data_IF_549598607556
#
_entry.id   IF_549598607556
#
_cell.length_a   1.000
_cell.length_b   1.000
_cell.length_c   1.000
_cell.angle_alpha   90.00
_cell.angle_beta   90.00
_cell.angle_gamma   90.00
#
_symmetry.space_group_name_H-M   'P 1'
#
loop_
_entity.id
_entity.type
_entity.pdbx_description
1 polymer ?
#
# COMPACT_ATOMS: atom_id res chain seq x y z
N UNK A 1 13.39 15.46 -6.65
CA UNK A 1 14.68 15.99 -7.00
C UNK A 1 14.30 17.84 -6.42
N UNK A 2 14.24 17.92 -5.48
CA UNK A 2 13.59 19.50 -4.78
C UNK A 2 14.64 20.58 -5.65
N UNK A 3 14.51 21.51 -6.52
CA UNK A 3 15.13 22.96 -6.68
C UNK A 3 14.46 23.26 -6.92
N UNK A 4 14.51 24.31 -5.81
CA UNK A 4 14.28 25.77 -5.45
C UNK A 4 15.20 26.39 -6.57
N UNK A 5 14.81 27.65 -7.81
CA UNK A 5 15.51 28.02 -8.74
C UNK A 5 15.78 27.26 -9.88
N UNK A 6 15.44 27.69 -10.91
CA UNK A 6 15.95 26.65 -12.10
C UNK A 6 17.73 27.48 -12.56
N UNK A 7 18.11 26.42 -11.76
CA UNK A 7 19.68 25.97 -12.01
C UNK A 7 19.88 24.84 -12.56
N UNK A 8 20.39 24.23 -13.34
CA UNK A 8 20.69 22.98 -13.70
C UNK A 8 21.72 22.34 -13.38
N UNK A 9 22.30 21.88 -11.63
CA UNK A 9 23.02 21.69 -11.37
C UNK A 9 23.09 20.13 -12.12
N UNK A 10 24.14 19.60 -13.21
CA UNK A 10 23.73 18.57 -13.80
C UNK A 10 24.66 17.36 -13.65
N UNK A 11 23.52 16.82 -12.16
CA UNK A 11 23.56 15.52 -11.96
C UNK A 11 22.44 15.03 -12.60
N UNK A 12 22.26 14.64 -13.88
CA UNK A 12 21.48 13.85 -14.93
C UNK A 12 20.94 12.43 -13.58
N UNK A 13 19.93 12.75 -13.01
CA UNK A 13 19.61 11.33 -12.18
C UNK A 13 19.78 9.97 -13.30
N UNK A 14 19.83 8.86 -12.16
CA UNK A 14 20.22 7.25 -13.53
C UNK A 14 19.14 7.32 -14.27
N UNK A 15 19.60 7.41 -15.57
CA UNK A 15 18.18 7.36 -16.38
C UNK A 15 17.01 6.26 -16.35
N UNK A 16 17.75 5.25 -15.42
CA UNK A 16 16.50 3.54 -14.52
C UNK A 16 15.49 4.60 -13.69
N UNK A 17 15.48 5.86 -13.30
CA UNK A 17 14.46 6.30 -12.51
C UNK A 17 14.07 7.79 -13.19
N UNK A 18 14.41 8.10 -13.90
CA UNK A 18 13.97 9.35 -14.55
C UNK A 18 12.36 8.83 -15.57
N UNK A 19 11.44 9.95 -15.08
CA UNK A 19 10.30 9.94 -16.20
C UNK A 19 10.65 10.40 -17.58
N UNK A 20 9.84 9.57 -18.29
CA UNK A 20 10.01 9.56 -20.04
C UNK A 20 9.88 10.75 -20.53
N UNK A 21 9.75 11.70 -20.11
CA UNK A 21 9.70 13.47 -20.72
C UNK A 21 11.01 13.66 -20.04
N UNK A 22 11.73 13.74 -19.15
CA UNK A 22 13.10 13.79 -18.73
C UNK A 22 14.22 12.96 -19.97
N UNK A 23 13.95 11.36 -20.02
CA UNK A 23 14.57 10.93 -20.90
C UNK A 23 14.78 11.57 -22.60
N UNK A 24 13.91 12.11 -22.90
CA UNK A 24 13.65 12.94 -24.04
C UNK A 24 14.33 14.56 -23.65
N UNK A 25 14.93 15.06 -22.86
CA UNK A 25 15.27 16.16 -23.04
C UNK A 25 14.69 17.27 -22.30
N UNK A 26 13.12 16.89 -21.31
CA UNK A 26 12.55 17.73 -20.43
C UNK A 26 13.35 18.52 -19.33
N UNK A 27 12.83 19.53 -18.56
CA UNK A 27 13.21 20.10 -17.54
C UNK A 27 12.48 19.22 -16.50
N UNK A 28 13.30 18.42 -15.02
CA UNK A 28 12.50 18.38 -14.36
C UNK A 28 11.36 19.35 -13.72
N UNK A 29 9.92 18.24 -13.01
CA UNK A 29 8.72 18.63 -12.64
C UNK A 29 9.01 17.86 -11.50
N UNK A 30 7.59 18.37 -10.47
CA UNK A 30 6.92 17.37 -9.57
C UNK A 30 6.09 16.47 -9.88
N UNK A 31 5.89 16.38 -11.78
CA UNK A 31 5.41 15.18 -11.89
C UNK A 31 6.43 14.20 -12.85
N UNK A 32 7.67 14.24 -12.95
CA UNK A 32 8.84 13.64 -13.08
C UNK A 32 9.39 12.97 -11.84
N UNK A 33 9.33 14.14 -10.44
CA UNK A 33 9.65 13.52 -9.28
C UNK A 33 8.61 12.18 -8.55
N UNK A 34 7.33 12.43 -8.80
CA UNK A 34 6.37 11.40 -8.71
C UNK A 34 7.06 10.10 -9.42
N UNK A 35 7.19 10.32 -10.66
CA UNK A 35 7.41 8.65 -11.57
C UNK A 35 8.86 8.68 -10.63
N UNK A 36 9.95 9.23 -10.57
CA UNK A 36 10.65 8.82 -9.93
C UNK A 36 10.61 7.84 -8.43
N UNK A 37 9.65 8.54 -7.88
CA UNK A 37 9.23 7.63 -6.10
C UNK A 37 8.25 6.35 -6.88
N UNK A 38 7.60 6.39 -7.54
CA UNK A 38 6.97 5.10 -7.82
C UNK A 38 7.85 4.05 -8.41
N UNK A 39 8.95 4.49 -9.37
CA UNK A 39 9.71 3.33 -9.59
C UNK A 39 11.01 2.90 -8.29
N UNK A 40 10.92 3.44 -7.56
CA UNK A 40 11.85 3.27 -6.35
C UNK A 40 11.00 2.48 -5.95
N UNK A 41 9.31 2.72 -5.19
CA UNK A 41 8.25 2.11 -4.40
C UNK A 41 8.66 0.67 -4.95
N UNK A 42 8.26 0.69 -6.45
CA UNK A 42 8.43 -0.75 -7.04
C UNK A 42 9.45 -1.51 -6.89
N UNK A 43 10.71 -1.44 -6.62
CA UNK A 43 11.92 -2.21 -7.21
C UNK A 43 12.14 -2.15 -5.48
N UNK A 44 11.85 -1.39 -4.30
CA UNK A 44 11.39 -1.57 -2.72
C UNK A 44 10.71 -3.27 -2.57
N UNK A 45 9.55 -3.17 -3.69
CA UNK A 45 8.16 -3.84 -3.28
C UNK A 45 8.85 -5.35 -3.84
N UNK A 46 9.09 -5.41 -5.36
CA UNK A 46 9.37 -6.43 -6.00
C UNK A 46 10.60 -6.64 -6.07
N UNK A 47 11.65 -7.44 -5.28
CA UNK A 47 12.64 -7.46 -5.28
C UNK A 47 13.89 -6.95 -6.23
N UNK A 48 13.73 -5.46 -6.05
CA UNK A 48 14.70 -4.25 -7.24
C UNK A 48 14.74 -4.85 -8.29
N UNK A 49 13.56 -5.46 -8.98
CA UNK A 49 13.07 -5.50 -10.41
C UNK A 49 12.49 -4.12 -10.82
N UNK A 50 12.93 -3.69 -12.26
CA UNK A 50 12.41 -2.88 -12.67
C UNK A 50 11.30 -2.32 -13.54
N UNK A 51 10.00 -1.43 -13.45
CA UNK A 51 8.52 -1.47 -13.96
C UNK A 51 8.71 -1.78 -15.12
N UNK A 52 9.69 -0.96 -15.94
CA UNK A 52 9.68 -1.40 -17.34
C UNK A 52 10.75 -2.20 -17.68
N UNK A 53 11.33 -3.17 -16.89
CA UNK A 53 12.37 -4.14 -17.72
C UNK A 53 11.45 -5.61 -18.11
N UNK A 54 11.08 -5.66 -18.92
CA UNK A 54 10.23 -7.05 -19.32
C UNK A 54 10.95 -7.62 -20.53
N UNK A 55 10.48 -8.57 -20.94
CA UNK A 55 10.53 -9.31 -22.14
C UNK A 55 10.87 -8.40 -23.44
N UNK A 56 10.01 -7.20 -23.84
CA UNK A 56 10.67 -6.03 -24.80
C UNK A 56 11.63 -5.36 -24.60
N UNK A 57 12.30 -5.21 -23.46
CA UNK A 57 13.43 -4.46 -23.07
C UNK A 57 14.77 -5.22 -22.85
N UNK A 58 14.57 -6.21 -22.76
CA UNK A 58 16.32 -7.37 -22.54
C UNK A 58 16.83 -6.64 -23.81
N UNK A 59 17.42 -6.31 -23.97
CA UNK A 59 18.72 -6.10 -25.47
C UNK A 59 19.69 -7.01 -24.67
N UNK A 60 20.38 -7.51 -25.33
CA UNK A 60 21.74 -7.85 -25.25
C UNK A 60 23.01 -7.32 -24.75
N UNK A 61 23.25 -5.89 -25.22
CA UNK A 61 23.61 -4.66 -24.22
C UNK A 61 22.89 -3.74 -24.67
N UNK A 62 23.02 -3.38 -23.44
CA UNK A 62 21.62 -1.92 -23.00
C UNK A 62 22.85 -0.73 -23.65
N UNK A 63 22.40 -0.20 -24.73
CA UNK A 63 23.23 0.76 -26.08
C UNK A 63 22.22 2.20 -25.30
N UNK A 64 22.89 3.35 -25.39
CA UNK A 64 22.16 4.56 -25.00
C UNK A 64 20.88 5.03 -25.60
N UNK A 65 20.99 4.52 -27.08
CA UNK A 65 19.72 4.66 -27.87
C UNK A 65 18.34 3.59 -27.72
N UNK A 66 18.97 1.97 -27.07
CA UNK A 66 18.13 1.22 -26.21
C UNK A 66 17.65 2.35 -24.62
N UNK A 67 18.03 2.46 -24.16
CA UNK A 67 17.83 3.36 -22.77
C UNK A 67 16.94 4.15 -23.21
N UNK A 68 17.31 5.35 -24.67
CA UNK A 68 16.19 6.40 -24.91
C UNK A 68 14.57 5.25 -25.59
N UNK A 69 15.00 4.82 -25.78
CA UNK A 69 13.83 3.41 -26.48
C UNK A 69 12.77 2.88 -25.47
N UNK A 70 13.65 2.45 -24.13
CA UNK A 70 12.84 2.07 -23.29
C UNK A 70 12.48 2.61 -22.17
N UNK A 71 12.98 3.63 -21.71
CA UNK A 71 13.20 4.87 -21.03
C UNK A 71 12.21 5.91 -21.61
N UNK A 72 12.21 6.35 -22.66
CA UNK A 72 11.61 7.58 -22.69
C UNK A 72 10.43 7.32 -24.33
N UNK A 73 10.43 7.00 -25.20
CA UNK A 73 10.18 7.12 -26.49
C UNK A 73 9.23 6.26 -26.55
N UNK A 74 9.40 4.88 -25.64
CA UNK A 74 8.26 3.73 -26.23
C UNK A 74 8.39 3.28 -24.04
N UNK A 75 8.28 3.32 -23.71
CA UNK A 75 7.92 2.76 -22.13
C UNK A 75 6.74 2.06 -22.17
N UNK A 76 7.22 0.64 -21.57
CA UNK A 76 5.90 -0.35 -21.42
C UNK A 76 5.95 -0.99 -19.91
N UNK A 77 4.87 -0.90 -19.50
CA UNK A 77 5.10 -1.49 -18.07
C UNK A 77 4.88 -2.98 -18.43
N UNK A 78 5.81 -3.55 -17.09
CA UNK A 78 5.35 -5.20 -17.06
C UNK A 78 3.92 -5.65 -17.19
N UNK A 79 2.82 -5.00 -16.47
CA UNK A 79 1.95 -5.27 -16.08
C UNK A 79 1.17 -4.65 -16.60
N UNK A 80 0.87 -3.91 -17.79
CA UNK A 80 0.11 -3.00 -18.36
C UNK A 80 -0.95 -4.11 -19.52
N UNK A 81 -2.34 -3.81 -18.39
CA UNK A 81 -3.07 -4.48 -18.91
C UNK A 81 -3.86 -4.93 -20.10
N UNK A 82 -3.34 -3.78 -20.96
CA UNK A 82 -3.45 -3.31 -22.73
C UNK A 82 -2.20 -3.98 -23.45
N UNK A 83 -1.36 -4.29 -22.61
CA UNK A 83 0.19 -4.30 -23.60
C UNK A 83 0.77 -5.43 -22.90
N UNK A 84 0.91 -6.76 -23.12
CA UNK A 84 1.34 -7.94 -22.71
C UNK A 84 2.97 -7.92 -23.29
N UNK A 85 3.50 -7.12 -24.36
CA UNK A 85 4.94 -7.43 -25.35
C UNK A 85 5.97 -7.10 -23.76
N UNK A 86 5.59 -6.84 -23.29
CA UNK A 86 6.75 -6.38 -21.73
C UNK A 86 6.50 -6.91 -20.51
N UNK A 87 5.91 -8.22 -20.86
CA UNK A 87 5.02 -9.07 -19.70
C UNK A 87 6.55 -9.61 -19.22
N UNK A 88 6.16 -9.98 -17.65
CA UNK A 88 7.21 -10.69 -16.83
C UNK A 88 7.52 -12.68 -17.51
N UNK A 89 8.91 -12.88 -18.19
CA UNK A 89 9.01 -14.51 -18.08
C UNK A 89 10.06 -14.77 -17.03
N UNK A 90 9.81 -15.99 -16.35
CA UNK A 90 10.33 -16.66 -15.45
C UNK A 90 11.96 -16.92 -15.95
N UNK A 91 12.06 -17.12 -16.84
CA UNK A 91 13.68 -17.24 -17.51
C UNK A 91 14.80 -16.24 -17.44
N UNK A 92 13.87 -15.03 -17.29
CA UNK A 92 14.69 -14.23 -17.07
C UNK A 92 15.02 -13.63 -16.02
N UNK A 93 14.78 -13.94 -14.99
CA UNK A 93 15.29 -14.05 -13.22
C UNK A 93 13.45 -13.45 -12.77
N UNK A 94 12.78 -13.44 -13.13
CA UNK A 94 11.85 -12.40 -13.30
C UNK A 94 10.50 -13.06 -12.39
N UNK A 95 10.66 -14.80 -12.15
CA UNK A 95 9.90 -15.29 -10.86
C UNK A 95 9.40 -14.75 -10.03
N UNK A 96 10.28 -13.70 -9.27
CA UNK A 96 9.94 -13.06 -7.89
C UNK A 96 8.92 -12.02 -8.24
N UNK A 97 8.55 -11.33 -9.06
CA UNK A 97 7.99 -10.18 -9.40
C UNK A 97 6.23 -11.00 -10.07
N UNK A 98 6.49 -12.03 -10.57
CA UNK A 98 5.22 -12.93 -11.12
C UNK A 98 4.58 -13.25 -10.19
N UNK A 99 5.43 -13.64 -9.13
CA UNK A 99 5.23 -14.35 -7.75
C UNK A 99 4.40 -13.57 -6.66
N UNK A 100 4.81 -12.27 -6.49
CA UNK A 100 4.71 -10.93 -5.43
C UNK A 100 3.42 -10.46 -6.08
N UNK A 101 3.40 -9.92 -7.81
CA UNK A 101 2.68 -8.87 -8.29
C UNK A 101 0.55 -9.35 -7.96
N UNK A 102 0.55 -10.45 -8.01
CA UNK A 102 -0.97 -11.00 -7.24
C UNK A 102 -1.29 -11.10 -6.10
N UNK A 103 -0.27 -11.16 -5.52
CA UNK A 103 -0.36 -11.08 -3.96
C UNK A 103 -0.24 -9.57 -3.03
N UNK A 104 -0.10 -8.59 -4.32
CA UNK A 104 -0.66 -7.38 -3.63
C UNK A 104 -2.12 -6.82 -4.22
N UNK A 105 -2.83 -6.52 -3.23
CA UNK A 105 -4.65 -5.93 -3.43
C UNK A 105 -4.48 -5.35 -4.39
N UNK A 106 -5.69 -4.92 -4.98
CA UNK A 106 -6.14 -4.54 -6.25
C UNK A 106 -5.71 -3.18 -5.97
N UNK A 107 -5.76 -1.98 -4.86
CA UNK A 107 -5.60 -0.92 -4.66
C UNK A 107 -4.02 -0.34 -5.13
N UNK A 108 -3.32 -1.20 -4.95
CA UNK A 108 -1.88 -0.88 -4.83
C UNK A 108 -1.27 -0.75 -6.43
N UNK A 109 -1.59 -2.56 -6.99
CA UNK A 109 -1.18 -2.39 -8.18
C UNK A 109 -2.05 -1.69 -9.51
N UNK A 110 -3.48 -0.71 -8.44
CA UNK A 110 -4.07 0.11 -9.51
C UNK A 110 -2.91 1.29 -10.11
N UNK A 111 -2.52 2.01 -8.58
CA UNK A 111 -1.57 2.94 -8.66
C UNK A 111 -0.34 3.01 -9.14
N UNK A 112 -0.20 1.74 -9.07
CA UNK A 112 1.05 1.40 -10.22
C UNK A 112 0.83 1.45 -11.77
N UNK A 113 -0.34 0.64 -12.21
CA UNK A 113 -0.97 0.58 -13.42
C UNK A 113 -1.39 2.04 -13.99
N UNK A 114 -1.99 3.14 -12.88
CA UNK A 114 -1.51 4.54 -13.13
C UNK A 114 -0.75 5.80 -13.54
N UNK A 115 0.33 4.68 -12.59
CA UNK A 115 1.42 5.54 -13.04
C UNK A 115 2.40 5.42 -14.08
N UNK A 116 2.82 3.75 -14.70
CA UNK A 116 3.30 3.43 -15.05
C UNK A 116 2.61 2.90 -17.14
N UNK A 117 1.48 2.78 -16.85
CA UNK A 117 0.52 2.63 -17.94
C UNK A 117 0.43 3.98 -18.95
N UNK A 118 -0.43 3.71 -19.72
CA UNK A 118 -0.56 5.03 -20.56
C UNK A 118 -1.34 5.88 -20.15
N UNK A 119 -2.36 6.05 -19.33
CA UNK A 119 -2.37 6.88 -18.68
C UNK A 119 -1.40 7.87 -18.14
N UNK A 120 -0.56 7.22 -16.72
CA UNK A 120 0.59 8.29 -16.62
C UNK A 120 1.86 8.51 -17.00
N UNK A 121 1.90 7.89 -18.26
CA UNK A 121 3.29 7.78 -19.21
C UNK A 121 2.99 8.99 -20.31
N UNK A 122 1.33 9.44 -20.48
CA UNK A 122 0.96 10.12 -21.53
C UNK A 122 0.20 11.70 -20.77
N UNK A 123 0.35 11.57 -19.36
CA UNK A 123 -0.67 12.73 -18.86
C UNK A 123 -0.01 12.98 -17.82
N UNK A 124 1.36 13.56 -17.59
CA UNK A 124 1.82 13.48 -16.03
C UNK A 124 1.43 13.98 -14.81
N UNK A 125 0.01 14.85 -15.63
CA UNK A 125 -0.84 15.38 -14.02
C UNK A 125 -1.41 14.36 -13.68
N UNK A 126 -1.25 12.92 -14.05
CA UNK A 126 -2.68 11.88 -13.91
C UNK A 126 -2.02 11.32 -12.41
N UNK A 127 -0.61 11.50 -12.86
CA UNK A 127 0.15 10.74 -11.87
C UNK A 127 -0.01 10.64 -10.02
N UNK A 128 -0.01 9.26 -9.64
CA UNK A 128 -0.30 9.83 -8.26
C UNK A 128 0.22 10.39 -7.40
N UNK A 129 -0.20 11.39 -6.39
CA UNK A 129 0.43 12.37 -5.54
C UNK A 129 1.14 11.34 -4.43
N UNK A 130 1.96 11.96 -3.67
CA UNK A 130 2.75 11.19 -2.65
C UNK A 130 1.67 10.96 -1.42
N UNK A 131 0.79 11.67 -0.97
CA UNK A 131 -0.19 11.25 0.10
C UNK A 131 -0.95 10.11 -0.19
N UNK A 132 -1.40 9.94 -1.74
CA UNK A 132 -2.05 8.92 -2.18
C UNK A 132 -1.62 7.41 -1.81
N UNK A 133 -0.24 7.22 -2.34
CA UNK A 133 0.58 6.73 -1.69
C UNK A 133 0.71 6.17 -0.22
N UNK A 134 1.00 6.99 0.27
CA UNK A 134 0.65 7.30 1.75
C UNK A 134 -0.73 6.53 2.42
N UNK A 135 -1.83 6.79 2.02
CA UNK A 135 -2.60 6.34 2.45
C UNK A 135 -2.87 4.69 1.85
N UNK A 136 -2.72 4.66 0.82
CA UNK A 136 -2.42 3.14 0.25
C UNK A 136 -1.64 2.16 1.19
N UNK A 137 -0.07 2.33 1.90
CA UNK A 137 0.02 1.75 2.17
C UNK A 137 -0.17 1.87 3.37
N UNK A 138 -0.50 2.78 3.82
CA UNK A 138 -1.45 2.63 5.20
C UNK A 138 -2.61 1.57 5.58
N UNK A 139 -3.08 1.93 4.40
CA UNK A 139 -4.62 0.72 4.12
C UNK A 139 -4.06 -1.01 4.12
N UNK A 140 -2.65 -0.98 3.02
CA UNK A 140 -2.12 -2.55 3.09
C UNK A 140 -1.39 -2.39 4.82
N UNK A 141 -0.52 -1.90 4.90
CA UNK A 141 0.08 -2.11 6.38
C UNK A 141 -1.25 -2.97 7.33
N UNK A 142 -2.25 -2.05 7.60
CA UNK A 142 -3.32 -1.86 8.48
C UNK A 142 -4.53 -3.46 7.70
N UNK A 143 -3.87 -3.97 7.09
CA UNK A 143 -4.77 -5.02 5.72
C UNK A 143 -3.51 -6.48 6.59
N UNK A 144 -2.27 -5.76 6.86
CA UNK A 144 -1.35 -7.16 6.80
C UNK A 144 -2.07 -7.74 8.09
N UNK A 145 -2.04 -9.15 8.04
CA UNK A 145 -2.44 -10.03 9.12
C UNK A 145 -1.73 -11.03 8.98
N UNK A 146 -1.26 -11.77 10.38
CA UNK A 146 -0.63 -13.17 10.64
C UNK A 146 -1.76 -14.36 10.77
N UNK A 147 -1.49 -15.63 9.42
CA UNK A 147 -2.01 -16.07 9.42
C UNK A 147 -2.63 -17.09 10.79
N UNK A 148 -3.74 -17.30 11.27
CA UNK A 148 -3.61 -18.04 12.91
C UNK A 148 -3.62 -19.08 12.88
N UNK A 149 -3.34 -19.83 11.58
CA UNK A 149 -2.84 -21.69 11.46
C UNK A 149 -1.29 -21.54 11.28
N UNK A 150 -1.06 -20.84 11.16
CA UNK A 150 0.37 -21.00 10.58
C UNK A 150 1.88 -19.79 11.04
N UNK A 151 1.02 -18.75 11.13
CA UNK A 151 2.14 -17.53 11.43
C UNK A 151 2.52 -16.62 10.54
N UNK A 152 2.17 -17.01 8.86
CA UNK A 152 2.60 -16.59 7.74
C UNK A 152 1.82 -15.47 7.89
N UNK A 153 2.35 -14.29 7.29
CA UNK A 153 1.81 -12.83 6.61
C UNK A 153 0.96 -13.30 5.43
N UNK A 154 -0.71 -12.66 5.51
CA UNK A 154 -1.11 -12.83 4.88
C UNK A 154 -1.87 -10.95 4.50
N UNK A 155 -2.38 -10.71 3.15
CA UNK A 155 -2.88 -9.22 3.22
C UNK A 155 -4.46 -9.60 3.35
N UNK A 156 -5.19 -9.41 4.23
CA UNK A 156 -6.27 -9.31 4.11
C UNK A 156 -6.98 -8.05 3.43
N UNK A 157 -8.14 -8.19 2.38
CA UNK A 157 -9.00 -7.25 1.59
C UNK A 157 -9.89 -7.28 2.33
N UNK A 158 -10.22 -6.02 3.00
CA UNK A 158 -11.67 -6.34 4.16
C UNK A 158 -13.13 -6.97 3.31
N UNK A 159 -13.40 -6.74 2.11
CA UNK A 159 -13.96 -7.23 1.29
C UNK A 159 -14.19 -8.46 0.92
N UNK A 160 -12.78 -9.59 0.92
CA UNK A 160 -12.80 -10.54 0.33
C UNK A 160 -12.10 -11.77 1.14
N UNK A 161 -12.29 -12.64 0.45
CA UNK A 161 -11.58 -14.28 1.66
C UNK A 161 -10.07 -14.06 0.74
N UNK A 162 -9.13 -14.72 1.66
CA UNK A 162 -7.49 -14.55 1.11
C UNK A 162 -7.42 -16.26 1.60
N UNK A 163 -6.81 -17.12 0.75
CA UNK A 163 -6.33 -18.65 0.65
C UNK A 163 -4.73 -18.20 1.43
N UNK A 164 -4.17 -18.72 2.83
CA UNK A 164 -2.74 -18.57 3.36
C UNK A 164 -2.19 -19.77 2.29
N UNK A 165 -1.02 -19.21 1.73
CA UNK A 165 -0.36 -19.87 0.50
C UNK A 165 0.53 -20.93 1.05
N UNK A 166 0.77 -21.19 2.57
CA UNK A 166 1.51 -21.92 3.32
C UNK A 166 0.62 -23.40 4.04
N UNK A 167 -0.91 -22.53 4.71
CA UNK A 167 -0.97 -23.78 5.31
C UNK A 167 -2.93 -24.20 4.21
N UNK A 168 -2.82 -23.17 3.59
CA UNK A 168 -4.37 -23.69 2.63
C UNK A 168 -5.64 -23.31 3.18
N UNK A 169 -5.53 -22.46 4.86
CA UNK A 169 -6.29 -21.60 5.59
C UNK A 169 -7.01 -20.91 4.72
N UNK A 170 -8.24 -20.73 4.52
CA UNK A 170 -9.18 -19.49 4.02
C UNK A 170 -9.06 -18.64 5.38
N UNK A 171 -9.35 -17.19 4.73
CA UNK A 171 -8.88 -16.25 5.84
C UNK A 171 -10.08 -15.48 5.22
N UNK A 172 -11.03 -15.11 6.39
CA UNK A 172 -11.85 -14.18 5.94
C UNK A 172 -11.93 -13.50 7.50
N UNK A 173 -12.32 -11.91 7.22
CA UNK A 173 -12.45 -11.07 8.67
C UNK A 173 -13.97 -11.14 8.85
N UNK A 174 -14.53 -11.03 10.21
CA UNK A 174 -16.35 -11.29 10.54
C UNK A 174 -16.69 -9.80 10.50
N UNK A 175 -15.71 -9.02 10.66
CA UNK A 175 -16.10 -7.45 11.08
C UNK A 175 -14.71 -6.71 10.42
N UNK A 176 -15.47 -5.51 9.45
CA UNK A 176 -14.33 -4.63 9.45
C UNK A 176 -14.85 -3.39 10.30
N UNK A 177 -13.52 -2.78 10.47
CA UNK A 177 -13.41 -1.18 11.68
C UNK A 177 -13.35 -0.50 10.10
N UNK A 178 -14.43 1.19 10.07
CA UNK A 178 -14.12 1.84 9.29
C UNK A 178 -13.42 2.81 10.53
N UNK A 179 -12.85 3.60 9.63
CA UNK A 179 -12.04 4.81 10.54
C UNK A 179 -11.70 6.10 9.15
N UNK A 180 -12.45 6.90 9.36
CA UNK A 180 -12.09 7.44 8.41
C UNK A 180 -12.27 7.26 6.68
N UNK A 181 -11.32 6.93 6.18
CA UNK A 181 -11.17 6.63 4.42
C UNK A 181 -10.39 5.16 4.91
N UNK A 182 -10.06 4.70 5.77
CA UNK A 182 -9.45 3.43 5.86
C UNK A 182 -10.50 2.43 6.47
N UNK A 183 -10.69 1.20 5.93
CA UNK A 183 -10.93 -0.09 6.35
C UNK A 183 -10.28 -1.44 6.64
N UNK A 184 -10.45 -1.39 7.72
CA UNK A 184 -9.32 -2.55 9.12
C UNK A 184 -10.29 -4.06 8.69
N UNK A 185 -9.51 -5.06 8.62
CA UNK A 185 -10.21 -6.28 9.35
C UNK A 185 -9.68 -6.64 10.36
N UNK A 186 -10.98 -7.26 10.89
CA UNK A 186 -10.74 -7.31 12.42
C UNK A 186 -10.35 -8.59 12.65
N UNK A 187 -9.34 -8.99 12.58
CA UNK A 187 -8.47 -10.46 12.92
C UNK A 187 -7.75 -9.96 14.58
N UNK A 188 -7.56 -11.08 14.88
CA UNK A 188 -6.47 -11.12 16.12
C UNK A 188 -5.51 -11.42 15.58
N UNK A 189 -4.67 -10.01 16.71
CA UNK A 189 -3.19 -10.15 16.20
C UNK A 189 -3.29 -8.95 15.08
N UNK A 190 -3.69 -8.55 14.64
CA UNK A 190 -4.05 -7.08 13.71
C UNK A 190 -3.99 -5.86 15.03
N UNK A 191 -2.80 -4.75 14.10
CA UNK A 191 -2.47 -3.56 14.91
C UNK A 191 -2.76 -2.51 14.04
N UNK A 192 -3.55 -1.16 15.20
CA UNK A 192 -3.76 -0.23 14.05
C UNK A 192 -3.23 0.68 14.65
N UNK A 193 -2.55 1.68 13.70
CA UNK A 193 -1.78 2.77 13.93
C UNK A 193 -1.89 4.22 14.19
N UNK A 194 -1.52 5.04 14.83
CA UNK A 194 -1.90 6.23 15.36
C UNK A 194 -2.42 6.67 13.88
N UNK A 195 -1.88 6.76 12.98
CA UNK A 195 -1.81 7.67 11.37
C UNK A 195 -3.30 7.23 11.34
N UNK A 196 -4.05 6.20 11.30
CA UNK A 196 -5.36 5.37 11.03
C UNK A 196 -6.09 6.36 11.27
N UNK A 197 -6.02 6.51 13.42
CA UNK A 197 -6.75 7.67 14.09
C UNK A 197 -7.16 9.02 13.59
N UNK A 198 -5.81 9.60 14.05
CA UNK A 198 -5.41 11.00 13.63
C UNK A 198 -4.22 11.11 12.98
N UNK A 199 -4.28 11.24 11.88
CA UNK A 199 -3.42 11.56 10.30
C UNK A 199 -2.38 12.87 11.25
N UNK A 200 -2.80 13.34 12.24
CA UNK A 200 -2.06 14.99 12.88
C UNK A 200 -1.03 14.05 13.93
N UNK A 201 -1.27 13.18 14.43
CA UNK A 201 -0.49 12.52 15.31
C UNK A 201 1.49 12.72 15.83
N UNK A 202 2.01 13.38 16.15
CA UNK A 202 3.44 13.77 16.41
C UNK A 202 4.08 11.96 16.23
N UNK A 203 3.24 10.96 16.76
CA UNK A 203 3.91 9.44 16.60
C UNK A 203 3.21 8.76 15.64
N UNK A 204 2.76 9.44 14.36
CA UNK A 204 2.16 8.56 13.42
C UNK A 204 2.32 7.06 13.30
N UNK A 205 3.39 6.17 13.46
CA UNK A 205 3.71 4.83 13.77
C UNK A 205 3.48 4.36 15.00
N UNK A 206 3.37 5.05 15.71
CA UNK A 206 2.90 4.41 17.04
C UNK A 206 1.52 3.79 17.11
N UNK A 207 1.56 2.54 17.74
CA UNK A 207 0.16 1.61 17.71
C UNK A 207 -0.77 2.10 19.03
N UNK A 208 -1.85 2.07 17.97
CA UNK A 208 -3.29 2.65 18.71
C UNK A 208 -4.12 1.99 19.44
N UNK A 209 -4.73 0.81 18.59
CA UNK A 209 -4.84 -0.27 18.68
C UNK A 209 -4.48 -1.77 18.69
N UNK A 210 -5.17 -2.82 19.25
CA UNK A 210 -4.45 -3.71 18.91
C UNK A 210 -5.95 -4.61 19.31
N UNK A 211 -5.92 -5.48 18.28
CA UNK A 211 -6.99 -6.87 18.23
C UNK A 211 -6.87 -8.10 19.08
N UNK A 212 -7.19 -8.68 19.77
CA UNK A 212 -6.43 -9.34 21.03
C UNK A 212 -7.80 -10.58 21.34
N UNK A 213 -7.13 -11.86 21.41
CA UNK A 213 -7.89 -12.88 21.43
C UNK A 213 -7.87 -13.18 22.67
N UNK A 214 -8.53 -13.09 23.95
CA UNK A 214 -8.68 -13.38 25.36
C UNK A 214 -8.10 -14.94 25.52
N UNK A 215 -8.07 -15.12 27.15
CA UNK A 215 -8.22 -16.60 27.12
C UNK A 215 -9.32 -17.62 26.94
N UNK A 216 -10.31 -16.58 27.43
CA UNK A 216 -12.24 -17.50 27.52
C UNK A 216 -12.41 -17.63 25.78
N UNK A 217 -11.92 -16.97 24.99
CA UNK A 217 -12.15 -17.08 23.80
C UNK A 217 -12.79 -15.83 22.84
N UNK A 218 -12.96 -14.77 23.55
CA UNK A 218 -13.27 -13.46 23.15
C UNK A 218 -12.33 -12.62 22.92
N UNK A 219 -12.88 -11.59 21.51
CA UNK A 219 -12.04 -10.90 20.71
C UNK A 219 -12.65 -9.51 21.08
N UNK A 220 -11.34 -8.98 21.99
CA UNK A 220 -11.07 -7.59 22.16
C UNK A 220 -10.35 -6.05 21.52
N UNK A 221 -11.03 -5.06 21.68
CA UNK A 221 -10.00 -4.32 21.35
C UNK A 221 -8.84 -3.83 22.58
N UNK A 222 -7.81 -3.59 22.19
CA UNK A 222 -6.72 -3.13 23.78
C UNK A 222 -6.08 -1.79 23.07
N UNK A 223 -6.62 -0.90 24.12
CA UNK A 223 -6.14 0.57 24.07
C UNK A 223 -4.66 0.48 24.12
N UNK A 224 -3.82 0.58 23.35
CA UNK A 224 -2.39 1.17 23.20
C UNK A 224 -2.24 2.67 23.21
N UNK A 225 -3.02 3.62 22.99
CA UNK A 225 -2.70 4.64 23.06
C UNK A 225 -2.54 5.48 24.16
N UNK A 226 -2.13 6.81 24.54
CA UNK A 226 -2.58 7.20 25.96
C UNK A 226 -3.99 8.02 25.66
N UNK A 227 -4.92 8.08 24.93
CA UNK A 227 -6.16 8.85 24.63
C UNK A 227 -6.97 8.00 25.45
N UNK A 228 -7.94 8.26 26.09
CA UNK A 228 -9.17 7.63 26.53
C UNK A 228 -10.06 7.53 25.62
N UNK A 229 -11.16 6.29 25.16
CA UNK A 229 -11.97 6.16 24.54
C UNK A 229 -13.37 5.76 25.07
N UNK A 230 -14.10 6.41 24.26
CA UNK A 230 -15.46 6.06 24.68
C UNK A 230 -16.38 4.77 23.49
N UNK A 231 -16.46 4.30 24.17
CA UNK A 231 -17.33 3.10 23.17
C UNK A 231 -18.86 3.11 23.56
N UNK A 232 -19.25 3.49 22.64
CA UNK A 232 -20.95 3.52 22.19
C UNK A 232 -21.36 1.81 22.11
N UNK A 233 -22.38 0.68 22.51
CA UNK A 233 -22.41 -0.24 22.59
C UNK A 233 -24.33 0.28 21.97
N UNK A 234 -24.72 -0.64 21.32
CA UNK A 234 -26.16 -0.56 20.32
C UNK A 234 -27.28 -0.88 21.23
N UNK A 235 -26.83 -1.37 22.84
CA UNK A 235 -28.08 -1.67 23.80
C UNK A 235 -27.65 -0.36 24.85
N UNK A 236 -27.16 0.71 24.43
CA UNK A 236 -27.56 2.22 24.95
C UNK A 236 -26.20 2.45 26.16
N UNK A 237 -25.46 1.07 26.31
CA UNK A 237 -24.05 1.58 27.16
C UNK A 237 -23.38 2.00 26.55
N UNK A 238 -22.50 2.61 27.41
CA UNK A 238 -21.34 3.75 27.30
C UNK A 238 -20.30 3.04 28.31
N UNK A 239 -18.99 3.01 27.39
CA UNK A 239 -17.96 2.35 28.41
C UNK A 239 -16.48 3.20 28.34
N UNK A 240 -15.59 3.40 29.08
CA UNK A 240 -14.88 4.57 28.71
C UNK A 240 -13.74 3.39 28.76
N UNK A 241 -12.66 3.43 28.08
CA UNK A 241 -11.14 2.42 28.17
C UNK A 241 -10.30 3.31 28.21
N UNK A 242 -9.26 3.48 29.45
CA UNK A 242 -8.19 4.20 28.99
C UNK A 242 -6.85 3.29 28.56
N UNK A 243 -5.90 3.57 28.82
CA UNK A 243 -4.33 2.96 28.41
C UNK A 243 -4.44 1.87 29.03
N UNK A 244 -4.20 0.56 27.83
CA UNK A 244 -4.19 -0.52 28.23
C UNK A 244 -5.48 -1.28 28.79
N UNK A 245 -6.42 -1.00 28.65
CA UNK A 245 -7.42 -1.42 29.21
C UNK A 245 -8.49 -1.97 27.29
N UNK A 246 -9.26 -2.91 27.95
CA UNK A 246 -10.12 -3.47 26.76
C UNK A 246 -11.17 -3.55 26.63
N UNK A 247 -11.57 -3.13 25.50
CA UNK A 247 -12.96 -3.06 24.69
C UNK A 247 -13.42 -4.27 23.75
N UNK A 248 -14.46 -5.17 24.42
CA UNK A 248 -15.24 -6.04 23.96
C UNK A 248 -15.72 -6.00 22.79
N UNK A 249 -15.35 -6.55 21.59
CA UNK A 249 -16.00 -6.34 20.01
C UNK A 249 -17.17 -6.52 20.03
N UNK A 250 -18.41 -5.93 19.66
CA UNK A 250 -19.68 -6.08 19.42
C UNK A 250 -20.02 -5.58 17.89
N UNK A 251 -20.89 -6.01 17.52
CA UNK A 251 -21.52 -5.91 16.78
C UNK A 251 -22.06 -4.33 16.35
N UNK A 252 -21.80 -3.57 15.34
CA UNK A 252 -22.37 -2.08 15.31
C UNK A 252 -21.95 -1.22 16.41
N UNK A 253 -20.92 -1.62 17.31
CA UNK A 253 -20.33 -0.61 18.35
C UNK A 253 -19.90 0.65 17.53
N UNK A 254 -19.05 1.64 18.05
CA UNK A 254 -18.66 3.10 17.63
C UNK A 254 -18.30 3.18 18.91
N UNK A 255 -16.72 3.54 18.54
CA UNK A 255 -15.55 3.63 19.45
C UNK A 255 -15.23 5.45 19.17
N UNK A 256 -15.47 6.14 19.84
CA UNK A 256 -15.18 7.80 19.89
C UNK A 256 -13.83 7.93 20.45
N UNK A 257 -12.76 8.72 19.54
CA UNK A 257 -11.15 8.75 19.99
C UNK A 257 -11.22 9.93 19.27
N UNK A 258 -10.38 11.10 20.07
CA UNK A 258 -10.02 12.22 19.77
C UNK A 258 -11.09 13.03 18.71
N UNK A 259 -12.28 12.87 18.94
CA UNK A 259 -13.58 13.08 17.69
C UNK A 259 -13.83 12.54 16.85
N UNK A 260 -12.69 11.77 16.46
CA UNK A 260 -13.06 10.82 15.33
C UNK A 260 -13.99 9.70 15.31
N UNK A 261 -14.82 9.19 14.75
CA UNK A 261 -16.04 8.04 15.13
C UNK A 261 -15.28 6.44 14.29
N UNK A 262 -14.74 5.55 14.86
CA UNK A 262 -14.60 4.22 14.61
C UNK A 262 -15.80 3.60 14.74
N UNK A 263 -16.33 3.09 13.28
CA UNK A 263 -17.55 1.95 13.26
C UNK A 263 -17.40 0.84 12.98
N UNK A 264 -17.59 -0.79 13.70
CA UNK A 264 -17.54 -1.62 13.65
C UNK A 264 -18.99 -2.61 12.68
N UNK A 265 -18.34 -2.54 11.25
CA UNK A 265 -19.01 -3.13 10.02
C UNK A 265 -19.28 -4.64 10.19
N UNK A 266 -20.23 -5.50 9.93
CA UNK A 266 -19.96 -6.83 9.43
C UNK A 266 -19.59 -7.09 8.29
N UNK A 267 -19.54 -7.62 8.01
CA UNK A 267 -18.75 -8.95 6.39
C UNK A 267 -19.69 -8.92 6.00
#
# INVERSE_FOLDING_TARGET
>A
NVSVNSTNFGISGKMRYMAPEIVLGGTPDKFSDRFSLAVILFRLLFRRQHPLEGKYSMAPCMTPEYEKLYYGSAPLFLFDPDDNRNAPEAYLGQSAVMTLWPRYPAVIRNLFIQTFGKTGVRSPDKRPVDITWLKAFTQLDACTINCPGCGRTVFLDPDSSVQCSKCGKQLRAPFNLLCGSFEIPVVPGTEITNYVVDPTSVNCAGIYMRVVKQPDGQVVFVNCSNDSWTVHYQDGRSETTEKNETAVILQGMKLIAHGNVIELKRC
#
